data_IF_051947604330
#
_entry.id   IF_051947604330
#
_cell.length_a   1.000
_cell.length_b   1.000
_cell.length_c   1.000
_cell.angle_alpha   90.00
_cell.angle_beta   90.00
_cell.angle_gamma   90.00
#
_symmetry.space_group_name_H-M   'P 1'
#
loop_
_entity.id
_entity.type
_entity.pdbx_description
1 polymer ?
#
# COMPACT_ATOMS: atom_id res chain seq x y z
N UNK A 1 -4.45 -20.89 -5.48
CA UNK A 1 -6.00 -21.30 -5.14
C UNK A 1 -6.51 -21.55 -3.97
N UNK A 2 -5.89 -22.68 -3.68
CA UNK A 2 -6.02 -23.66 -2.11
C UNK A 2 -5.93 -22.25 -0.48
N UNK A 3 -5.57 -21.65 -0.49
CA UNK A 3 -5.48 -20.71 0.54
C UNK A 3 -6.70 -20.14 0.56
N UNK A 4 -7.60 -19.69 -0.18
CA UNK A 4 -8.19 -18.64 -0.29
C UNK A 4 -9.78 -20.13 -0.03
N UNK A 5 -10.22 -21.22 -0.12
CA UNK A 5 -10.99 -22.01 -0.18
C UNK A 5 -10.80 -22.86 1.56
N UNK A 6 -9.46 -22.46 1.85
CA UNK A 6 -8.73 -23.03 3.43
C UNK A 6 -9.49 -21.79 4.45
N UNK A 7 -9.27 -20.56 4.01
CA UNK A 7 -9.59 -19.77 4.76
C UNK A 7 -10.77 -18.65 4.26
N UNK A 8 -11.65 -18.76 4.35
CA UNK A 8 -12.92 -17.74 3.05
C UNK A 8 -12.74 -15.92 3.93
N UNK A 9 -12.04 -15.81 4.77
CA UNK A 9 -11.56 -14.46 5.56
C UNK A 9 -10.58 -14.18 4.62
N UNK A 10 -9.65 -14.42 4.04
CA UNK A 10 -9.10 -14.00 2.75
C UNK A 10 -9.18 -13.70 1.72
N UNK A 11 -10.79 -14.32 1.43
CA UNK A 11 -11.62 -13.77 -0.09
C UNK A 11 -12.18 -12.80 0.04
N UNK A 12 -11.94 -11.80 1.85
CA UNK A 12 -12.74 -10.59 1.65
C UNK A 12 -11.61 -9.42 1.04
N UNK A 13 -10.37 -9.54 0.91
CA UNK A 13 -9.65 -8.73 0.38
C UNK A 13 -9.69 -8.26 -0.68
N UNK A 14 -9.54 -10.00 -1.52
CA UNK A 14 -10.33 -9.50 -3.25
C UNK A 14 -11.40 -8.88 -3.18
N UNK A 15 -12.41 -9.01 -2.56
CA UNK A 15 -13.30 -9.14 -2.81
C UNK A 15 -13.62 -7.19 -2.62
N UNK A 16 -12.76 -6.46 -1.54
CA UNK A 16 -12.43 -5.07 -1.27
C UNK A 16 -12.09 -4.42 -2.52
N UNK A 17 -11.13 -5.18 -2.52
CA UNK A 17 -10.46 -4.58 -4.15
C UNK A 17 -11.27 -4.65 -5.37
N UNK A 18 -12.41 -5.32 -5.47
CA UNK A 18 -13.26 -5.02 -6.43
C UNK A 18 -14.30 -3.73 -6.20
N UNK A 19 -14.73 -3.95 -5.03
CA UNK A 19 -15.69 -3.10 -4.49
C UNK A 19 -15.17 -1.58 -3.90
N UNK A 20 -13.99 -1.54 -3.27
CA UNK A 20 -13.49 0.11 -2.90
C UNK A 20 -13.18 1.46 -4.21
N UNK A 21 -13.30 0.28 -5.70
CA UNK A 21 -12.97 1.31 -6.58
C UNK A 21 -14.48 1.90 -7.04
N UNK A 22 -15.75 1.09 -6.87
CA UNK A 22 -16.81 1.55 -7.02
C UNK A 22 -17.27 2.58 -6.22
N UNK A 23 -16.68 2.75 -4.84
CA UNK A 23 -17.17 3.26 -3.82
C UNK A 23 -16.08 4.52 -4.11
N UNK A 24 -15.07 4.74 -3.99
CA UNK A 24 -14.40 5.70 -4.95
C UNK A 24 -15.07 6.47 -5.78
N UNK A 25 -15.26 6.27 -7.06
CA UNK A 25 -16.19 6.79 -8.01
C UNK A 25 -17.62 7.52 -7.78
N UNK A 26 -18.38 6.73 -6.59
CA UNK A 26 -19.21 7.08 -6.07
C UNK A 26 -18.79 8.63 -4.84
N UNK A 27 -17.95 8.31 -3.90
CA UNK A 27 -17.72 9.55 -3.58
C UNK A 27 -16.53 10.56 -4.22
N UNK A 28 -16.11 10.24 -5.81
CA UNK A 28 -15.74 11.10 -6.65
C UNK A 28 -17.45 12.38 -7.07
N UNK A 29 -18.20 11.16 -7.11
CA UNK A 29 -19.33 11.83 -7.99
C UNK A 29 -20.33 13.22 -7.45
N UNK A 30 -20.22 12.84 -5.18
CA UNK A 30 -20.46 13.03 -4.72
C UNK A 30 -19.95 14.39 -4.23
N UNK A 31 -18.65 15.01 -4.86
CA UNK A 31 -17.50 15.84 -4.07
C UNK A 31 -16.81 15.24 -3.06
N UNK A 32 -17.25 14.07 -2.31
CA UNK A 32 -16.52 14.23 -0.87
C UNK A 32 -14.94 13.66 -1.48
N UNK A 33 -14.03 14.31 -1.71
CA UNK A 33 -12.63 13.96 -1.99
C UNK A 33 -11.87 13.42 -1.17
N UNK A 34 -11.99 13.99 0.34
CA UNK A 34 -10.98 13.07 1.14
C UNK A 34 -11.78 11.32 1.11
N UNK A 35 -12.87 11.45 1.30
CA UNK A 35 -13.60 9.81 1.33
C UNK A 35 -13.11 9.14 0.24
N UNK A 36 -13.51 9.50 -1.20
CA UNK A 36 -12.61 9.36 -2.45
C UNK A 36 -11.38 8.83 -2.43
N UNK A 37 -10.15 9.96 -1.59
CA UNK A 37 -9.16 9.32 -1.55
C UNK A 37 -8.47 8.30 -0.46
N UNK A 38 -9.52 8.64 0.20
CA UNK A 38 -9.33 7.16 1.46
C UNK A 38 -9.43 5.56 0.95
N UNK A 39 -10.49 5.84 -0.17
CA UNK A 39 -11.11 4.11 -0.75
C UNK A 39 -10.35 3.98 -1.86
N UNK A 40 -9.95 4.79 -2.83
CA UNK A 40 -8.68 4.60 -3.40
C UNK A 40 -7.85 4.07 -2.91
N UNK A 41 -6.94 4.99 -2.00
CA UNK A 41 -5.66 4.47 -1.56
C UNK A 41 -5.93 3.13 -1.03
N UNK A 42 -6.93 2.47 -0.15
CA UNK A 42 -7.58 1.40 0.23
C UNK A 42 -7.68 0.34 -0.49
N UNK A 43 -8.32 0.79 -1.61
CA UNK A 43 -8.09 -0.21 -3.25
C UNK A 43 -6.79 -0.62 -3.55
N UNK A 44 -5.59 0.15 -3.90
CA UNK A 44 -4.45 0.12 -4.31
C UNK A 44 -3.77 -1.24 -3.08
N UNK A 45 -4.20 -0.81 -1.75
CA UNK A 45 -3.59 -1.60 -0.58
C UNK A 45 -4.48 -3.19 -0.86
N UNK A 46 -5.50 -3.38 -0.89
CA UNK A 46 -6.27 -4.54 -1.35
C UNK A 46 -5.81 -5.37 -2.33
N UNK A 47 -5.40 -4.38 -3.50
CA UNK A 47 -4.86 -5.24 -4.84
C UNK A 47 -3.75 -5.76 -4.16
N UNK A 48 -2.67 -5.15 -3.89
CA UNK A 48 -1.66 -5.43 -3.28
C UNK A 48 -1.38 -6.98 -2.03
N UNK A 49 -2.24 -6.89 -1.14
CA UNK A 49 -2.46 -7.83 -0.70
C UNK A 49 -3.16 -8.98 -0.86
N UNK A 50 -4.12 -8.82 -2.38
CA UNK A 50 -4.08 -9.91 -3.32
C UNK A 50 -3.74 -10.52 -3.75
N UNK A 51 -2.45 -10.48 -4.22
CA UNK A 51 -1.18 -10.88 -5.20
C UNK A 51 -0.52 -11.59 -4.59
N UNK A 52 -0.18 -10.65 -2.95
CA UNK A 52 0.85 -11.16 -1.81
C UNK A 52 0.20 -12.87 -1.04
N UNK A 53 -1.32 -12.65 -1.00
CA UNK A 53 -1.94 -14.03 0.01
C UNK A 53 -1.83 -14.74 -1.40
N UNK A 54 -2.05 -14.75 -2.66
CA UNK A 54 -2.33 -15.17 -4.03
C UNK A 54 -0.94 -15.92 -4.32
N UNK A 55 0.44 -15.36 -3.94
CA UNK A 55 1.52 -16.03 -4.24
C UNK A 55 2.24 -16.39 -2.91
N UNK A 56 1.74 -16.35 -1.43
CA UNK A 56 2.25 -17.17 -0.41
C UNK A 56 2.54 -18.57 -0.71
N UNK A 57 3.34 -19.36 -0.55
CA UNK A 57 4.56 -18.72 0.25
C UNK A 57 5.85 -18.88 -1.22
N UNK A 58 5.52 -18.49 -2.15
CA UNK A 58 6.18 -18.41 -3.22
C UNK A 58 6.22 -16.70 -3.45
N UNK A 59 7.72 -16.12 -3.63
CA UNK A 59 8.21 -15.18 -3.61
C UNK A 59 8.17 -14.84 -5.19
N UNK A 60 8.89 -15.70 -5.68
CA UNK A 60 9.07 -16.17 -7.38
C UNK A 60 9.12 -17.46 -7.91
N UNK A 61 8.12 -17.32 -8.07
CA UNK A 61 7.62 -19.25 -8.64
C UNK A 61 9.14 -19.20 -10.27
N UNK A 62 10.08 -20.60 -10.27
CA UNK A 62 10.16 -20.42 -11.47
C UNK A 62 9.58 -21.81 -12.72
N UNK A 63 9.68 -21.06 -13.73
CA UNK A 63 9.15 -22.02 -14.93
C UNK A 63 9.32 -22.91 -15.40
N UNK A 64 10.76 -23.08 -15.45
CA UNK A 64 11.82 -24.21 -15.47
C UNK A 64 12.16 -25.01 -14.75
N UNK A 65 12.30 -24.79 -13.82
CA UNK A 65 12.77 -26.13 -12.72
C UNK A 65 12.03 -25.76 -11.06
N UNK A 66 10.94 -26.34 -10.75
CA UNK A 66 9.67 -26.06 -9.79
C UNK A 66 10.78 -26.15 -8.54
N UNK A 67 11.63 -26.67 -8.39
CA UNK A 67 12.64 -27.28 -6.81
C UNK A 67 13.57 -25.67 -6.94
N UNK A 68 13.53 -24.96 -7.98
CA UNK A 68 14.51 -23.44 -7.72
C UNK A 68 13.33 -22.52 -7.47
N UNK A 69 12.13 -22.78 -7.01
CA UNK A 69 11.32 -21.42 -6.49
C UNK A 69 11.71 -20.92 -5.22
N UNK A 70 11.77 -19.21 -5.08
CA UNK A 70 12.36 -18.85 -4.43
C UNK A 70 10.69 -18.82 -3.46
N UNK A 71 10.85 -19.47 -2.19
CA UNK A 71 10.07 -19.57 -1.20
C UNK A 71 10.34 -18.54 -0.32
N UNK A 72 9.31 -18.48 0.47
CA UNK A 72 9.92 -17.18 1.94
C UNK A 72 10.62 -17.80 2.88
N UNK A 73 10.43 -19.21 2.90
CA UNK A 73 11.32 -20.37 3.74
C UNK A 73 13.07 -20.15 3.30
N UNK A 74 13.32 -20.41 2.16
CA UNK A 74 14.83 -20.54 1.75
C UNK A 74 15.28 -19.13 1.20
N UNK A 75 14.81 -17.98 1.03
CA UNK A 75 14.72 -16.91 0.79
C UNK A 75 15.23 -15.89 1.40
N UNK A 76 15.31 -16.05 2.92
CA UNK A 76 15.19 -15.17 4.33
C UNK A 76 16.70 -15.22 4.53
N UNK A 77 17.49 -14.16 4.88
CA UNK A 77 18.38 -13.63 5.19
C UNK A 77 19.00 -14.39 6.80
N UNK A 78 19.95 -14.72 7.05
CA UNK A 78 20.41 -15.17 8.38
C UNK A 78 19.47 -14.48 9.03
N UNK A 79 19.37 -14.92 10.52
CA UNK A 79 18.65 -14.81 12.10
C UNK A 79 18.72 -13.36 12.20
N UNK A 80 20.20 -13.32 12.42
CA UNK A 80 21.00 -12.17 13.26
C UNK A 80 20.73 -11.10 12.46
N UNK A 81 20.67 -10.89 11.33
CA UNK A 81 20.33 -9.90 10.33
C UNK A 81 19.15 -9.46 10.23
N UNK A 82 17.94 -10.02 10.34
CA UNK A 82 16.39 -10.30 10.27
C UNK A 82 15.91 -9.58 11.43
N UNK A 83 16.27 -10.23 12.97
CA UNK A 83 16.52 -9.03 13.63
C UNK A 83 16.76 -7.47 13.81
N UNK A 84 17.85 -7.58 13.55
CA UNK A 84 18.41 -5.95 13.21
C UNK A 84 17.83 -5.24 12.19
N UNK A 85 17.17 -5.74 11.50
CA UNK A 85 16.20 -5.47 10.40
C UNK A 85 15.24 -4.51 10.74
N UNK A 86 14.58 -5.87 11.32
CA UNK A 86 13.35 -5.35 12.41
C UNK A 86 13.76 -4.45 13.26
N UNK A 87 14.89 -4.32 14.20
CA UNK A 87 14.81 -3.51 15.35
C UNK A 87 14.66 -1.85 14.46
N UNK A 88 15.92 -2.36 13.20
CA UNK A 88 15.57 -0.54 12.54
C UNK A 88 14.29 -0.12 11.84
N UNK A 89 13.72 -0.99 11.52
CA UNK A 89 12.06 -0.33 10.80
C UNK A 89 11.61 0.01 11.86
N UNK A 90 11.09 -0.81 13.12
CA UNK A 90 9.96 -0.52 14.00
C UNK A 90 10.75 0.68 14.68
N UNK A 91 12.17 1.55 14.41
CA UNK A 91 12.29 2.91 15.11
C UNK A 91 11.99 3.84 14.18
N UNK A 92 12.79 3.64 13.15
CA UNK A 92 12.86 4.10 11.74
C UNK A 92 11.81 4.93 11.16
N UNK A 93 10.61 3.61 10.70
CA UNK A 93 9.61 4.13 10.47
C UNK A 93 8.23 4.83 10.61
N UNK A 94 7.96 4.83 12.20
CA UNK A 94 7.24 5.36 12.96
C UNK A 94 7.72 6.97 13.03
N UNK A 95 9.09 7.70 12.87
CA UNK A 95 10.07 8.50 12.50
C UNK A 95 9.57 9.00 11.10
N UNK A 96 9.45 8.19 10.47
CA UNK A 96 9.21 8.80 8.80
C UNK A 96 8.15 8.95 8.75
N UNK A 97 7.06 8.15 9.05
CA UNK A 97 5.24 8.62 9.19
C UNK A 97 5.18 9.89 10.26
N UNK A 98 6.05 10.14 11.13
CA UNK A 98 5.55 11.28 11.68
C UNK A 98 6.06 12.58 10.70
N UNK A 99 7.28 12.92 10.74
CA UNK A 99 7.84 13.87 10.01
C UNK A 99 6.72 13.94 8.31
N UNK A 100 6.42 12.65 7.85
CA UNK A 100 5.82 12.69 6.23
C UNK A 100 3.87 13.25 6.72
N UNK A 101 3.97 13.21 7.98
CA UNK A 101 1.90 13.76 8.62
C UNK A 101 2.16 14.89 8.69
N UNK A 102 3.31 15.17 9.10
CA UNK A 102 3.83 16.70 9.76
C UNK A 102 3.60 17.71 8.43
N UNK A 103 4.85 16.95 7.37
CA UNK A 103 4.66 18.16 6.32
C UNK A 103 3.41 18.25 5.68
N UNK A 104 2.60 16.90 5.35
CA UNK A 104 1.08 17.13 4.92
C UNK A 104 0.32 18.18 5.69
N UNK A 105 0.27 18.07 7.19
CA UNK A 105 -0.46 19.22 7.80
C UNK A 105 -0.22 20.34 8.06
N UNK A 106 1.25 20.81 7.62
CA UNK A 106 1.66 22.01 7.06
C UNK A 106 1.20 22.37 5.73
N UNK A 107 1.55 21.71 4.86
CA UNK A 107 0.84 21.98 3.98
C UNK A 107 -0.66 22.23 3.40
N UNK A 108 -1.11 21.83 4.24
CA UNK A 108 -2.43 22.06 4.20
C UNK A 108 -3.26 22.93 3.97
N UNK A 109 -3.61 23.20 2.66
CA UNK A 109 -4.16 24.45 2.46
C UNK A 109 -4.69 24.23 0.94
N UNK A 110 -5.70 24.88 0.43
CA UNK A 110 -6.59 24.63 -1.00
C UNK A 110 -5.47 25.64 -2.36
N UNK A 111 -4.60 25.20 -2.89
CA UNK A 111 -4.17 26.20 -4.09
C UNK A 111 -5.10 26.77 -4.44
N UNK A 112 -5.31 28.13 -5.02
CA UNK A 112 -5.92 29.13 -5.61
C UNK A 112 -5.22 29.61 -6.58
N UNK A 113 -5.68 30.04 -8.15
CA UNK A 113 -5.54 31.26 -9.20
C UNK A 113 -4.53 32.17 -8.57
N UNK A 114 -5.04 32.71 -7.58
CA UNK A 114 -4.69 34.24 -6.97
C UNK A 114 -3.40 33.40 -6.35
N UNK A 115 -3.60 32.74 -5.65
CA UNK A 115 -2.16 31.90 -5.08
C UNK A 115 -0.77 31.84 -5.87
N UNK A 116 -1.20 31.31 -7.05
CA UNK A 116 -0.13 31.04 -8.47
C UNK A 116 0.11 32.01 -8.41
N UNK A 117 -0.63 33.25 -8.99
CA UNK A 117 -0.20 34.57 -9.34
C UNK A 117 0.39 35.41 -8.81
N UNK A 118 0.19 35.66 -7.30
CA UNK A 118 1.28 35.75 -6.52
C UNK A 118 2.72 35.53 -6.17
N UNK A 119 2.77 34.11 -6.23
CA UNK A 119 4.18 33.48 -5.80
C UNK A 119 4.71 32.56 -6.93
N UNK A 120 4.30 33.47 -8.78
CA UNK A 120 4.96 32.51 -9.35
C UNK A 120 6.40 32.31 -10.10
N UNK A 121 7.17 33.24 -9.29
CA UNK A 121 8.57 32.56 -9.21
C UNK A 121 9.29 31.96 -8.49
N UNK A 122 8.15 31.48 -7.55
CA UNK A 122 8.55 30.52 -6.44
C UNK A 122 8.12 29.11 -6.42
N UNK A 123 6.79 29.11 -7.04
CA UNK A 123 6.42 27.74 -7.20
C UNK A 123 6.44 27.20 -8.86
N UNK A 124 7.56 26.56 -8.55
CA UNK A 124 8.28 25.63 -9.83
C UNK A 124 7.20 24.49 -10.62
#
# INVERSE_FOLDING_TARGET
>A
MNHFIRSPLLLIIPLLGMVLPILTFYACLRGQTIRGFLFASLTQASVIFTAGIALFPFVMPSSVNPLSSLTVWDSTSSQMTLEIMLVIVLIFLPIVLLYTLWSYYKMLGRINLETLRRNDHELY
#
